data_IF_373594569334
#
_entry.id   IF_373594569334
#
_cell.length_a   1.000
_cell.length_b   1.000
_cell.length_c   1.000
_cell.angle_alpha   90.00
_cell.angle_beta   90.00
_cell.angle_gamma   90.00
#
_symmetry.space_group_name_H-M   'P 1'
#
loop_
_entity.id
_entity.type
_entity.pdbx_description
1 polymer ?
#
# COMPACT_ATOMS: atom_id res chain seq x y z
N UNK A 1 -11.13 -23.51 -6.30
CA UNK A 1 -10.54 -24.95 -5.49
C UNK A 1 -9.48 -24.77 -4.92
N UNK A 2 -9.16 -24.89 -3.23
CA UNK A 2 -7.94 -24.73 -2.30
C UNK A 2 -6.86 -25.69 -3.17
N UNK A 3 -5.85 -25.33 -3.24
CA UNK A 3 -4.93 -25.91 -3.36
C UNK A 3 -4.33 -26.31 -2.24
N UNK A 4 -4.11 -27.89 -1.58
CA UNK A 4 -4.04 -28.31 -0.41
C UNK A 4 -2.63 -28.20 -0.32
N UNK A 5 -2.00 -28.91 -1.37
CA UNK A 5 -0.36 -28.98 -0.97
C UNK A 5 0.60 -27.55 -1.04
N UNK A 6 -0.11 -26.70 -1.03
CA UNK A 6 0.75 -25.04 -0.40
C UNK A 6 0.63 -25.40 1.20
N UNK A 7 0.33 -25.95 1.80
CA UNK A 7 0.21 -26.42 2.86
C UNK A 7 1.26 -27.65 3.77
N UNK A 8 1.51 -28.29 2.90
CA UNK A 8 2.53 -29.37 3.52
C UNK A 8 3.98 -28.51 3.98
N UNK A 9 4.52 -29.24 4.59
CA UNK A 9 5.59 -28.80 5.84
C UNK A 9 7.10 -28.40 4.82
N UNK A 10 7.10 -28.90 3.88
CA UNK A 10 8.49 -28.56 3.21
C UNK A 10 7.97 -27.20 2.64
N UNK A 11 6.87 -27.05 1.86
CA UNK A 11 6.28 -25.52 0.77
C UNK A 11 5.88 -24.94 2.05
N UNK A 12 5.29 -25.21 3.07
CA UNK A 12 5.11 -24.07 3.79
C UNK A 12 6.27 -23.41 4.73
N UNK A 13 7.03 -24.28 5.83
CA UNK A 13 7.87 -23.56 6.23
C UNK A 13 9.28 -23.36 5.69
N UNK A 14 9.39 -23.53 4.64
CA UNK A 14 10.90 -23.47 3.86
C UNK A 14 10.68 -22.00 3.17
N UNK A 15 9.00 -21.90 3.06
CA UNK A 15 8.61 -20.19 2.18
C UNK A 15 9.34 -19.22 2.82
N UNK A 16 10.47 -18.50 2.20
CA UNK A 16 11.27 -17.57 2.69
C UNK A 16 10.49 -16.40 2.54
N UNK A 17 9.89 -16.06 1.36
CA UNK A 17 9.14 -14.88 1.74
C UNK A 17 7.86 -14.65 3.10
N UNK A 18 7.16 -15.88 3.24
CA UNK A 18 6.44 -15.79 4.40
C UNK A 18 7.45 -15.63 5.67
N UNK A 19 8.26 -16.29 5.85
CA UNK A 19 9.48 -16.30 7.03
C UNK A 19 9.66 -14.23 7.14
N UNK A 20 10.02 -14.12 6.04
CA UNK A 20 10.80 -12.25 5.84
C UNK A 20 9.59 -11.32 6.14
N UNK A 21 8.11 -11.97 5.73
CA UNK A 21 7.25 -11.30 5.90
C UNK A 21 6.60 -10.86 7.73
N UNK A 22 6.40 -12.04 8.49
CA UNK A 22 6.69 -11.95 9.73
C UNK A 22 7.88 -11.73 10.15
N UNK A 23 8.73 -11.91 9.69
CA UNK A 23 10.23 -11.33 10.66
C UNK A 23 10.27 -9.45 10.51
N UNK A 24 9.94 -8.89 9.42
CA UNK A 24 10.10 -7.64 9.27
C UNK A 24 8.89 -6.66 10.36
N UNK A 25 8.16 -7.55 10.86
CA UNK A 25 7.04 -6.82 11.57
C UNK A 25 7.32 -7.23 13.18
N UNK A 26 8.60 -7.95 13.39
CA UNK A 26 8.85 -8.42 15.10
C UNK A 26 7.31 -8.93 15.52
N UNK A 27 6.69 -9.69 14.95
CA UNK A 27 5.67 -10.61 14.90
C UNK A 27 6.00 -12.33 14.84
N UNK A 28 7.14 -12.37 15.50
CA UNK A 28 7.43 -14.03 16.05
C UNK A 28 6.10 -14.85 16.26
N UNK A 29 5.56 -14.84 17.38
CA UNK A 29 4.54 -15.11 17.76
C UNK A 29 3.18 -15.47 17.25
N UNK A 30 2.95 -14.27 16.00
CA UNK A 30 1.77 -14.17 15.21
C UNK A 30 2.36 -15.04 14.10
N UNK A 31 3.63 -15.49 13.95
CA UNK A 31 3.98 -16.42 12.63
C UNK A 31 3.89 -17.92 13.52
N UNK A 32 4.27 -18.29 14.72
CA UNK A 32 4.22 -19.12 15.25
C UNK A 32 2.64 -19.75 15.48
N UNK A 33 1.57 -18.76 15.80
CA UNK A 33 0.23 -18.66 16.38
C UNK A 33 -0.49 -19.13 14.91
N UNK A 34 0.06 -18.97 13.62
CA UNK A 34 -0.06 -19.05 12.29
C UNK A 34 0.22 -20.24 11.77
N UNK A 35 1.64 -20.92 12.01
CA UNK A 35 1.86 -22.35 11.75
C UNK A 35 1.13 -23.34 12.27
N UNK A 36 0.38 -22.65 13.78
CA UNK A 36 -0.61 -23.95 14.67
C UNK A 36 -1.74 -23.74 14.16
N UNK A 37 -1.82 -23.01 13.70
CA UNK A 37 -3.16 -23.11 12.34
C UNK A 37 -3.19 -23.58 11.64
N UNK A 38 -2.29 -23.50 10.67
CA UNK A 38 -2.11 -24.69 9.67
C UNK A 38 -1.61 -25.65 10.32
N UNK A 39 -1.43 -26.56 11.05
CA UNK A 39 -0.89 -27.47 11.48
C UNK A 39 -2.58 -28.04 11.74
N UNK A 40 -3.05 -27.86 12.62
CA UNK A 40 -4.11 -27.77 12.85
C UNK A 40 -4.96 -28.32 11.73
N UNK A 41 -4.99 -27.54 10.64
CA UNK A 41 -5.46 -27.29 9.52
C UNK A 41 -5.74 -29.23 8.54
N UNK A 42 -3.96 -29.10 8.76
CA UNK A 42 -3.14 -30.32 7.88
C UNK A 42 -3.74 -31.67 8.70
N UNK A 43 -4.21 -31.54 10.22
CA UNK A 43 -4.29 -32.58 10.99
C UNK A 43 -5.84 -33.39 11.32
N UNK A 44 -6.52 -32.02 10.45
CA UNK A 44 -7.97 -32.18 10.10
C UNK A 44 -8.20 -32.48 8.54
N UNK A 45 -7.90 -32.28 7.69
CA UNK A 45 -7.70 -32.93 6.61
C UNK A 45 -7.71 -33.88 6.39
N UNK A 46 -6.14 -34.66 6.86
CA UNK A 46 -5.60 -35.93 7.28
C UNK A 46 -6.68 -37.06 7.78
N UNK A 47 -7.98 -36.53 8.53
CA UNK A 47 -8.67 -37.29 9.18
C UNK A 47 -8.07 -37.51 10.48
N UNK A 48 -6.58 -37.25 11.17
CA UNK A 48 -6.17 -37.36 12.30
C UNK A 48 -7.09 -36.97 13.91
N UNK A 49 -7.98 -36.18 13.51
CA UNK A 49 -9.06 -35.24 14.06
C UNK A 49 -10.20 -35.61 14.02
N UNK A 50 -11.01 -36.35 15.40
CA UNK A 50 -12.87 -36.25 15.12
C UNK A 50 -13.39 -35.26 15.31
N UNK A 51 -12.70 -34.34 14.13
CA UNK A 51 -13.47 -33.17 13.84
C UNK A 51 -14.15 -33.15 12.23
N UNK A 52 -15.31 -33.38 12.30
CA UNK A 52 -16.08 -32.76 10.89
C UNK A 52 -15.57 -31.67 10.23
N UNK A 53 -15.13 -31.92 9.47
CA UNK A 53 -15.06 -30.43 8.44
C UNK A 53 -16.46 -30.23 7.65
N UNK A 54 -16.94 -29.13 7.56
CA UNK A 54 -18.27 -28.74 7.39
C UNK A 54 -18.46 -28.44 6.11
N UNK A 55 -17.04 -28.25 5.31
CA UNK A 55 -16.58 -28.03 3.99
C UNK A 55 -15.23 -28.42 3.98
N UNK A 56 -14.44 -28.57 2.70
CA UNK A 56 -13.27 -28.97 3.11
C UNK A 56 -12.14 -28.46 3.30
N UNK A 57 -12.80 -26.80 3.77
CA UNK A 57 -11.36 -25.41 4.02
C UNK A 57 -11.43 -25.22 5.42
N UNK A 58 -12.77 -25.87 5.90
CA UNK A 58 -12.47 -25.48 6.97
C UNK A 58 -12.67 -25.82 8.50
N UNK A 59 -12.06 -25.70 9.65
CA UNK A 59 -11.43 -26.20 11.27
C UNK A 59 -11.88 -25.68 11.71
N UNK A 60 -12.38 -25.79 13.21
CA UNK A 60 -12.46 -25.04 14.78
C UNK A 60 -11.31 -24.94 15.82
N UNK A 61 -11.38 -24.13 16.04
CA UNK A 61 -10.15 -23.86 17.54
C UNK A 61 -11.07 -23.34 18.60
N UNK A 62 -10.61 -23.66 19.69
CA UNK A 62 -11.60 -23.29 21.37
C UNK A 62 -10.44 -22.04 21.47
N UNK A 63 -11.06 -20.70 20.95
CA UNK A 63 -9.91 -19.06 21.75
C UNK A 63 -9.54 -19.63 23.11
N UNK A 64 -10.18 -20.02 24.21
CA UNK A 64 -9.50 -20.18 25.27
C UNK A 64 -8.29 -21.22 25.12
N UNK A 65 -8.83 -22.54 24.62
CA UNK A 65 -7.32 -23.33 24.38
C UNK A 65 -6.53 -22.97 24.07
N UNK A 66 -6.41 -22.10 22.97
CA UNK A 66 -5.30 -21.04 22.21
C UNK A 66 -4.59 -19.90 23.62
N UNK A 67 -5.64 -19.56 24.33
CA UNK A 67 -4.91 -18.61 24.71
C UNK A 67 -4.22 -19.30 25.96
N UNK A 68 -4.55 -20.39 26.15
CA UNK A 68 -3.20 -21.15 27.39
C UNK A 68 -2.27 -21.43 26.75
N UNK A 69 -2.31 -22.11 25.33
CA UNK A 69 -1.54 -22.83 24.57
C UNK A 69 -0.03 -22.17 24.34
N UNK A 70 -0.77 -20.69 23.84
CA UNK A 70 0.40 -19.88 23.81
C UNK A 70 0.81 -18.77 24.73
N UNK A 71 -0.11 -18.85 26.24
CA UNK A 71 0.59 -18.01 27.33
C UNK A 71 0.01 -16.54 27.28
N UNK A 72 -0.97 -16.39 26.39
CA UNK A 72 -1.68 -15.06 26.05
C UNK A 72 -3.02 -14.73 26.49
N UNK A 73 -3.83 -13.52 26.03
CA UNK A 73 -4.87 -13.70 26.70
C UNK A 73 -5.45 -13.76 25.49
N UNK A 74 -7.01 -14.15 25.97
CA UNK A 74 -8.03 -14.24 24.63
C UNK A 74 -8.24 -12.91 23.89
N UNK A 75 -8.20 -12.08 24.35
CA UNK A 75 -7.94 -10.85 23.57
C UNK A 75 -6.38 -10.70 22.54
N UNK A 76 -5.72 -11.32 22.83
CA UNK A 76 -4.49 -11.34 21.80
C UNK A 76 -4.90 -12.09 20.94
N UNK A 77 -5.21 -13.41 21.14
CA UNK A 77 -5.68 -14.33 20.17
C UNK A 77 -6.49 -13.87 19.46
N UNK A 78 -7.24 -13.07 19.43
CA UNK A 78 -8.29 -12.41 18.91
C UNK A 78 -8.03 -11.25 18.49
N UNK A 79 -7.02 -10.64 18.26
CA UNK A 79 -6.18 -9.42 18.10
C UNK A 79 -5.56 -10.43 16.76
N UNK A 80 -4.75 -11.35 16.94
CA UNK A 80 -3.72 -12.34 15.93
C UNK A 80 -4.56 -12.81 15.17
N UNK A 81 -5.99 -13.29 15.19
CA UNK A 81 -7.07 -13.48 14.78
C UNK A 81 -7.86 -12.24 13.37
N UNK A 82 -7.99 -11.75 13.72
CA UNK A 82 -8.05 -9.97 13.28
C UNK A 82 -6.90 -9.63 12.09
N UNK A 83 -5.56 -9.64 12.38
CA UNK A 83 -4.83 -9.19 11.61
C UNK A 83 -4.10 -10.00 10.89
N UNK A 84 -4.28 -11.67 10.68
CA UNK A 84 -4.47 -12.70 9.91
C UNK A 84 -5.51 -12.32 8.69
N UNK A 85 -6.47 -11.99 9.27
CA UNK A 85 -8.09 -11.73 8.44
C UNK A 85 -7.69 -10.97 7.35
N UNK A 86 -7.48 -9.65 8.12
CA UNK A 86 -7.22 -8.33 7.27
C UNK A 86 -5.87 -8.64 6.38
N UNK A 87 -4.97 -9.02 6.57
CA UNK A 87 -3.72 -9.57 5.63
C UNK A 87 -4.20 -10.76 4.95
N UNK A 88 -5.07 -11.41 4.57
CA UNK A 88 -6.42 -12.16 3.99
C UNK A 88 -5.36 -13.71 4.03
N UNK A 89 -4.94 -14.01 5.49
CA UNK A 89 -4.05 -15.83 5.40
C UNK A 89 -5.02 -16.64 5.63
N UNK A 90 -6.34 -15.88 6.65
CA UNK A 90 -7.61 -16.93 6.74
C UNK A 90 -8.56 -15.52 6.86
N UNK A 91 -9.91 -16.80 7.05
CA UNK A 91 -10.74 -15.92 6.86
C UNK A 91 -11.52 -16.49 8.50
N UNK A 92 -12.08 -15.68 9.41
CA UNK A 92 -12.98 -16.82 10.62
C UNK A 92 -14.08 -16.04 11.12
N UNK A 93 -14.42 -17.07 11.64
CA UNK A 93 -15.83 -16.60 12.38
C UNK A 93 -16.37 -16.84 13.83
N UNK A 94 -16.59 -15.96 14.73
CA UNK A 94 -17.18 -16.67 16.13
C UNK A 94 -18.04 -17.55 15.91
N UNK A 95 -18.06 -18.12 16.86
CA UNK A 95 -19.22 -19.27 17.11
C UNK A 95 -19.95 -19.23 18.46
N UNK A 96 -20.56 -20.38 19.35
CA UNK A 96 -21.03 -20.07 20.47
C UNK A 96 -19.84 -20.44 21.53
N UNK A 97 -19.59 -20.43 22.66
CA UNK A 97 -18.75 -21.21 23.72
C UNK A 97 -17.40 -20.99 23.24
N UNK A 98 -16.79 -20.05 22.53
CA UNK A 98 -15.22 -19.36 22.60
C UNK A 98 -15.06 -20.18 21.65
N UNK A 99 -15.75 -20.57 20.76
CA UNK A 99 -15.44 -21.58 19.67
C UNK A 99 -15.54 -20.58 18.53
N UNK A 100 -14.24 -20.88 17.37
CA UNK A 100 -14.03 -19.75 16.12
C UNK A 100 -13.85 -21.17 15.18
N UNK A 101 -14.31 -20.76 13.94
CA UNK A 101 -14.48 -21.26 12.95
C UNK A 101 -13.44 -20.75 12.03
N UNK A 102 -12.17 -21.25 11.31
CA UNK A 102 -11.27 -20.56 10.75
C UNK A 102 -11.46 -21.53 9.45
N UNK A 103 -10.96 -20.76 8.16
CA UNK A 103 -10.72 -21.56 6.82
C UNK A 103 -9.49 -20.73 6.61
N UNK A 104 -8.43 -21.33 6.08
CA UNK A 104 -7.28 -21.31 5.63
C UNK A 104 -7.05 -20.42 4.62
N UNK A 105 -6.82 -19.82 3.86
CA UNK A 105 -6.23 -18.86 2.42
C UNK A 105 -5.11 -19.51 2.13
N UNK A 106 -5.36 -19.20 0.73
CA UNK A 106 -3.88 -19.84 0.00
C UNK A 106 -3.04 -18.54 0.15
N UNK A 107 -1.90 -18.58 0.93
CA UNK A 107 -0.85 -17.45 1.27
C UNK A 107 -0.09 -17.47 0.00
N UNK A 108 0.46 -18.21 -1.51
CA UNK A 108 1.04 -17.63 -2.25
C UNK A 108 0.52 -16.91 -3.24
N UNK A 109 -0.88 -16.73 -2.98
CA UNK A 109 -1.54 -15.45 -3.51
C UNK A 109 -2.20 -14.26 -2.72
N UNK A 110 -1.72 -13.86 -1.97
CA UNK A 110 -1.80 -12.95 -0.49
C UNK A 110 -0.99 -11.51 -0.92
N UNK A 111 -1.85 -10.48 -1.70
CA UNK A 111 -1.08 -9.27 -2.01
C UNK A 111 -0.08 -8.40 -0.89
N UNK A 112 -0.40 -8.59 0.18
CA UNK A 112 0.23 -8.38 1.28
C UNK A 112 2.01 -9.40 1.44
N UNK A 113 1.94 -10.22 0.89
CA UNK A 113 3.54 -11.48 0.53
C UNK A 113 3.77 -11.11 -0.48
N UNK A 114 3.22 -11.39 -1.96
CA UNK A 114 3.21 -10.91 -3.08
C UNK A 114 2.61 -9.55 -3.65
N UNK A 115 3.19 -8.35 -3.38
CA UNK A 115 2.45 -7.14 -3.84
C UNK A 115 2.69 -7.14 -5.22
N UNK A 116 1.04 -6.36 -6.19
CA UNK A 116 0.96 -6.86 -7.62
C UNK A 116 1.88 -5.83 -8.24
N UNK A 117 2.83 -6.01 -9.20
CA UNK A 117 3.82 -5.29 -9.52
C UNK A 117 3.41 -4.51 -10.92
N UNK A 118 2.02 -4.62 -11.39
CA UNK A 118 1.34 -4.01 -12.63
C UNK A 118 -0.09 -3.32 -11.94
N UNK A 119 -0.41 -2.13 -12.08
CA UNK A 119 -1.82 -2.13 -12.22
C UNK A 119 -3.10 -2.41 -13.03
N UNK A 120 -4.28 -2.14 -13.21
CA UNK A 120 -5.43 -2.78 -13.88
C UNK A 120 -5.22 -2.35 -15.50
N UNK A 121 -3.91 -1.16 -15.83
CA UNK A 121 -3.79 -0.74 -17.01
C UNK A 121 -2.64 -1.46 -16.94
N UNK A 122 -2.06 -2.53 -16.63
CA UNK A 122 -0.94 -2.47 -17.06
C UNK A 122 0.91 -1.61 -16.67
N UNK A 123 0.39 -1.05 -16.27
CA UNK A 123 1.39 -0.02 -15.68
C UNK A 123 2.26 -0.19 -14.20
N UNK A 124 3.66 -0.52 -14.23
CA UNK A 124 4.64 -0.40 -13.23
C UNK A 124 3.51 -0.04 -11.91
N UNK A 125 3.94 -0.64 -10.89
CA UNK A 125 3.33 -0.34 -9.68
C UNK A 125 5.29 -0.12 -8.96
N UNK A 126 4.99 1.33 -8.70
CA UNK A 126 6.07 1.56 -7.81
C UNK A 126 6.01 1.64 -6.70
N UNK A 127 7.47 1.12 -5.99
CA UNK A 127 6.76 1.23 -4.39
C UNK A 127 6.46 2.69 -3.44
N UNK A 128 6.05 3.35 -2.23
CA UNK A 128 5.48 3.87 -2.02
C UNK A 128 6.47 5.08 -1.17
N UNK A 129 7.81 4.10 -1.05
CA UNK A 129 8.92 5.10 -1.02
C UNK A 129 9.49 5.68 -1.46
N UNK A 130 9.18 5.63 -3.17
CA UNK A 130 9.57 6.49 -4.43
C UNK A 130 8.60 7.45 -4.29
N UNK A 131 7.82 7.02 -4.14
CA UNK A 131 6.63 8.85 -4.81
C UNK A 131 6.78 9.51 -3.42
N UNK A 132 7.43 9.04 -1.94
CA UNK A 132 7.59 9.79 -0.98
C UNK A 132 8.80 10.75 -1.15
N UNK A 133 10.17 9.75 -1.65
CA UNK A 133 11.51 10.32 -1.86
C UNK A 133 11.11 11.54 -2.75
N UNK A 134 10.40 11.29 -4.26
CA UNK A 134 10.43 12.38 -5.26
C UNK A 134 9.44 13.72 -4.82
N UNK A 135 8.18 13.49 -3.80
CA UNK A 135 8.00 14.47 -3.55
C UNK A 135 8.20 15.23 -2.72
N UNK A 136 9.18 14.37 -1.41
CA UNK A 136 10.01 15.50 -0.96
C UNK A 136 11.07 16.07 -1.45
N UNK A 137 11.75 15.78 -2.73
CA UNK A 137 12.45 16.69 -3.32
C UNK A 137 11.78 17.57 -4.16
N UNK A 138 10.55 17.44 -4.34
CA UNK A 138 10.02 18.70 -5.19
C UNK A 138 9.49 19.93 -4.27
N UNK A 139 8.72 19.44 -2.89
CA UNK A 139 8.79 20.20 -1.85
C UNK A 139 9.80 21.58 -1.84
N UNK A 140 11.21 21.20 -1.86
CA UNK A 140 12.07 22.59 -1.86
C UNK A 140 11.82 23.31 -3.10
N UNK A 141 11.71 22.92 -4.04
CA UNK A 141 11.04 23.30 -5.02
C UNK A 141 9.72 24.47 -5.15
N UNK A 142 8.90 23.50 -4.70
CA UNK A 142 7.77 24.26 -4.34
C UNK A 142 8.10 25.54 -3.18
N UNK A 143 8.56 25.31 -2.58
CA UNK A 143 8.37 26.35 -1.43
C UNK A 143 9.34 27.78 -1.85
N UNK A 144 10.05 26.94 -2.63
CA UNK A 144 10.96 28.85 -3.95
C UNK A 144 10.06 29.39 -4.81
N UNK A 145 9.11 28.66 -5.28
CA UNK A 145 7.87 29.21 -5.70
C UNK A 145 6.72 29.62 -5.32
N UNK A 146 6.72 29.35 -3.98
CA UNK A 146 5.38 29.96 -3.48
C UNK A 146 4.69 31.51 -3.74
N UNK A 147 5.58 32.55 -4.33
CA UNK A 147 4.81 33.07 -4.58
C UNK A 147 4.46 33.42 -5.78
N UNK A 148 4.70 32.81 -6.93
CA UNK A 148 4.84 32.46 -8.21
C UNK A 148 3.70 32.45 -8.16
N UNK A 149 2.82 32.89 -9.48
CA UNK A 149 1.30 32.26 -9.97
C UNK A 149 1.37 32.06 -11.68
N UNK A 150 0.82 30.76 -11.17
CA UNK A 150 0.69 29.75 -12.42
C UNK A 150 -1.01 29.95 -13.10
N UNK A 151 -1.06 29.89 -14.60
CA UNK A 151 -1.91 29.88 -15.44
C UNK A 151 -2.06 28.38 -16.10
N UNK A 152 -3.07 27.80 -15.52
CA UNK A 152 -2.94 25.87 -16.13
C UNK A 152 -3.91 26.04 -17.64
N UNK A 153 -4.00 25.84 -18.62
CA UNK A 153 -5.10 25.79 -19.72
C UNK A 153 -6.61 25.96 -19.46
N UNK A 154 -6.43 24.51 -18.75
CA UNK A 154 -7.33 23.50 -18.19
C UNK A 154 -8.09 23.90 -16.91
N UNK A 155 -7.75 25.25 -16.59
CA UNK A 155 -8.10 25.75 -15.38
C UNK A 155 -8.37 26.81 -15.36
N UNK A 156 -9.70 27.15 -14.74
CA UNK A 156 -9.82 28.96 -14.97
C UNK A 156 -9.33 29.55 -13.68
N UNK A 157 -8.59 30.60 -13.96
CA UNK A 157 -7.94 32.14 -12.90
C UNK A 157 -6.85 31.63 -12.39
N UNK A 158 -6.22 32.34 -11.24
CA UNK A 158 -4.68 32.44 -10.93
C UNK A 158 -4.48 31.06 -9.74
N UNK A 159 -3.22 30.27 -9.98
CA UNK A 159 -3.33 29.33 -8.99
C UNK A 159 -1.66 29.58 -8.57
N UNK A 160 -1.94 29.32 -7.04
CA UNK A 160 -0.37 29.38 -6.73
C UNK A 160 -0.05 27.88 -6.37
N UNK A 161 1.31 27.54 -5.77
CA UNK A 161 1.95 26.24 -5.76
C UNK A 161 1.45 25.87 -4.13
N UNK A 162 1.01 25.15 -3.48
CA UNK A 162 0.78 24.79 -1.82
C UNK A 162 2.29 23.60 -1.49
N UNK A 163 2.15 23.61 -0.54
CA UNK A 163 2.69 23.06 0.31
C UNK A 163 2.24 21.41 0.71
N UNK A 164 2.55 20.15 1.11
CA UNK A 164 2.36 18.94 1.29
C UNK A 164 1.88 19.31 2.51
N UNK A 165 0.78 19.09 2.81
CA UNK A 165 -0.05 19.52 4.19
C UNK A 165 0.21 18.62 5.57
N UNK A 166 0.82 17.22 5.14
CA UNK A 166 1.27 16.29 6.44
C UNK A 166 1.84 15.13 5.80
N UNK A 167 2.94 15.26 6.86
CA UNK A 167 3.57 13.69 6.69
C UNK A 167 2.53 12.37 5.96
N UNK A 168 1.43 12.66 6.61
CA UNK A 168 0.71 11.26 6.41
C UNK A 168 0.33 11.24 4.70
N UNK A 169 0.09 12.17 4.36
CA UNK A 169 -0.45 12.62 2.79
C UNK A 169 0.82 12.28 2.16
N UNK A 170 1.94 12.84 2.18
CA UNK A 170 3.19 12.09 1.20
C UNK A 170 3.61 10.85 1.40
N UNK A 171 3.42 10.06 2.34
CA UNK A 171 3.69 8.93 3.08
C UNK A 171 2.54 7.41 2.28
N UNK A 172 1.38 8.02 1.85
CA UNK A 172 -0.07 7.75 1.54
C UNK A 172 -0.01 7.73 0.04
N UNK A 173 0.69 8.75 -0.72
CA UNK A 173 0.64 8.85 -1.63
C UNK A 173 1.09 7.43 -2.86
N UNK A 174 0.05 7.33 -4.15
CA UNK A 174 0.46 6.24 -5.15
C UNK A 174 0.75 7.33 -6.52
N UNK A 175 0.61 8.39 -6.50
CA UNK A 175 1.52 9.17 -7.88
C UNK A 175 2.46 10.56 -6.97
N UNK A 176 2.50 10.83 -7.92
CA UNK A 176 3.80 11.90 -8.09
C UNK A 176 2.53 13.41 -8.47
N UNK A 177 2.26 14.37 -7.89
CA UNK A 177 1.64 15.83 -8.42
C UNK A 177 2.11 16.78 -7.36
N UNK A 178 1.48 17.79 -7.51
CA UNK A 178 1.76 19.22 -7.02
C UNK A 178 0.28 19.46 -6.61
N UNK A 179 0.62 20.52 -5.39
CA UNK A 179 -0.62 20.72 -5.01
C UNK A 179 -0.31 22.61 -5.66
N UNK A 180 -1.98 23.10 -6.20
CA UNK A 180 -2.24 24.27 -6.67
C UNK A 180 -3.58 25.08 -6.08
N UNK A 181 -3.22 25.58 -5.45
CA UNK A 181 -4.13 26.87 -4.27
C UNK A 181 -5.14 27.49 -5.12
N UNK A 182 -5.94 28.12 -5.74
CA UNK A 182 -6.32 28.86 -6.57
C UNK A 182 -6.14 30.53 -5.38
N UNK A 183 -5.55 31.39 -6.32
CA UNK A 183 -4.98 32.44 -5.41
C UNK A 183 -6.36 33.53 -4.89
N UNK A 184 -7.56 33.81 -5.46
CA UNK A 184 -8.58 34.34 -5.23
C UNK A 184 -9.85 33.23 -4.30
N UNK A 185 -9.15 32.27 -4.69
CA UNK A 185 -10.45 31.31 -3.67
C UNK A 185 -9.72 30.35 -2.85
N UNK A 186 -9.13 31.03 -1.35
CA UNK A 186 -8.45 29.86 -0.08
C UNK A 186 -9.22 28.65 -0.29
N UNK A 187 -10.65 28.31 -0.33
CA UNK A 187 -10.80 26.91 -0.38
C UNK A 187 -10.56 25.52 -1.37
N UNK A 188 -10.12 26.25 -2.30
CA UNK A 188 -10.04 25.96 -3.76
C UNK A 188 -8.54 25.18 -3.89
N UNK A 189 -8.42 23.87 -3.55
CA UNK A 189 -7.12 23.50 -3.82
C UNK A 189 -7.07 21.87 -4.96
N UNK A 190 -5.90 21.83 -5.86
CA UNK A 190 -6.15 20.49 -6.70
C UNK A 190 -4.97 20.09 -6.60
N UNK A 191 -5.12 18.38 -6.60
CA UNK A 191 -3.58 17.90 -7.23
C UNK A 191 -3.73 17.75 -8.38
N UNK A 192 -2.51 18.09 -8.64
CA UNK A 192 -2.53 18.07 -10.43
C UNK A 192 -1.22 16.69 -10.55
N UNK A 193 -1.44 16.33 -11.17
CA UNK A 193 -0.29 14.83 -11.43
C UNK A 193 0.95 15.43 -12.43
N UNK A 194 2.30 14.58 -12.22
CA UNK A 194 2.90 14.63 -12.99
C UNK A 194 3.31 14.43 -14.58
N UNK A 195 1.92 13.17 -14.99
CA UNK A 195 1.34 13.07 -16.28
C UNK A 195 0.89 13.89 -17.18
N UNK A 196 0.10 14.75 -15.83
CA UNK A 196 -0.63 16.09 -16.74
C UNK A 196 0.32 17.01 -16.72
N UNK A 197 1.17 17.94 -15.86
CA UNK A 197 1.96 18.81 -15.89
C UNK A 197 3.19 18.14 -16.88
N UNK A 198 3.36 17.17 -16.69
CA UNK A 198 4.89 17.36 -17.84
C UNK A 198 4.57 16.24 -19.33
N UNK A 199 3.61 15.89 -19.28
CA UNK A 199 3.37 15.10 -20.72
C UNK A 199 3.55 13.82 -21.41
N UNK A 200 4.12 13.41 -19.87
CA UNK A 200 5.03 12.12 -19.59
C UNK A 200 5.24 11.26 -18.62
N UNK A 201 5.56 10.00 -18.81
CA UNK A 201 5.07 8.87 -17.78
C UNK A 201 6.42 9.08 -16.97
N UNK A 202 6.19 8.34 -16.08
CA UNK A 202 7.25 8.26 -15.10
C UNK A 202 8.46 7.26 -15.30
N UNK A 203 9.58 7.56 -15.35
CA UNK A 203 10.53 6.70 -15.59
C UNK A 203 10.67 5.43 -14.97
N UNK A 204 10.91 4.50 -15.71
CA UNK A 204 11.23 2.97 -14.50
C UNK A 204 12.51 2.93 -13.54
N UNK A 205 12.08 2.39 -12.36
CA UNK A 205 13.30 2.21 -11.77
C UNK A 205 14.43 2.01 -11.87
N UNK A 206 14.57 1.25 -13.23
CA UNK A 206 15.68 0.57 -13.77
C UNK A 206 16.58 1.60 -14.08
N UNK A 207 15.79 2.71 -14.71
CA UNK A 207 16.88 4.18 -14.84
C UNK A 207 17.44 4.52 -13.87
N UNK A 208 18.71 4.31 -13.89
CA UNK A 208 19.57 5.24 -12.27
C UNK A 208 19.25 6.70 -12.43
N UNK A 209 18.67 7.23 -13.34
CA UNK A 209 18.77 8.47 -13.71
C UNK A 209 17.33 9.24 -13.40
N UNK A 210 16.52 8.25 -12.55
CA UNK A 210 15.41 8.87 -12.34
C UNK A 210 14.50 9.80 -12.19
N UNK A 211 15.18 9.73 -10.87
CA UNK A 211 15.02 11.01 -9.90
C UNK A 211 15.13 12.49 -10.45
N UNK A 212 16.71 12.47 -11.23
CA UNK A 212 16.71 13.58 -11.66
C UNK A 212 15.84 14.02 -12.71
N UNK A 213 15.48 12.91 -13.81
CA UNK A 213 14.56 13.03 -15.32
C UNK A 213 13.35 13.92 -14.32
N UNK A 214 12.26 12.69 -13.25
CA UNK A 214 11.18 13.65 -12.91
C UNK A 214 11.50 14.68 -12.02
N UNK A 215 12.38 15.24 -11.77
CA UNK A 215 12.42 16.85 -11.26
C UNK A 215 13.08 17.87 -12.25
N UNK A 216 13.72 17.79 -13.41
CA UNK A 216 13.78 17.91 -14.08
C UNK A 216 12.32 18.39 -15.02
N UNK A 217 11.89 17.43 -15.08
CA UNK A 217 10.61 17.86 -15.94
C UNK A 217 9.77 18.34 -15.18
N UNK A 218 9.58 18.33 -14.46
CA UNK A 218 8.46 18.60 -13.06
C UNK A 218 9.15 20.95 -13.02
N UNK A 219 10.37 20.88 -12.95
CA UNK A 219 10.75 21.92 -12.97
C UNK A 219 10.46 22.99 -14.42
N UNK A 220 10.81 22.20 -15.88
CA UNK A 220 10.72 22.78 -16.92
C UNK A 220 9.15 23.19 -16.75
N UNK A 221 8.43 22.08 -16.94
CA UNK A 221 6.97 21.93 -16.85
C UNK A 221 6.40 23.12 -15.99
N UNK A 222 6.58 23.20 -14.37
CA UNK A 222 6.42 24.41 -13.93
C UNK A 222 7.01 25.46 -14.04
N UNK A 223 7.63 26.05 -14.78
CA UNK A 223 8.67 26.82 -14.90
C UNK A 223 7.82 27.80 -16.10
N UNK A 224 7.47 26.82 -17.90
CA UNK A 224 6.93 26.92 -18.40
C UNK A 224 5.66 27.65 -17.90
N UNK A 225 4.67 26.73 -17.55
CA UNK A 225 3.68 27.39 -16.69
C UNK A 225 3.23 28.55 -16.37
N UNK A 226 4.95 29.28 -15.96
CA UNK A 226 5.09 30.53 -15.28
C UNK A 226 5.13 31.39 -16.14
N UNK A 227 5.98 31.31 -17.52
CA UNK A 227 6.02 31.94 -18.48
C UNK A 227 5.10 32.23 -19.64
N UNK A 228 3.94 31.63 -19.52
CA UNK A 228 2.86 31.26 -20.36
C UNK A 228 2.34 32.93 -19.74
N UNK A 229 2.51 33.67 -19.16
CA UNK A 229 2.51 34.99 -18.86
C UNK A 229 2.45 35.74 -19.77
N UNK A 230 1.36 36.26 -20.92
CA UNK A 230 1.27 36.98 -21.76
C UNK A 230 1.39 38.57 -21.40
N UNK A 231 2.64 39.18 -20.66
CA UNK A 231 2.76 40.58 -20.57
C UNK A 231 4.41 41.11 -21.37
N UNK A 232 4.18 40.78 -22.50
CA UNK A 232 5.64 41.47 -23.39
C UNK A 232 4.46 42.58 -23.52
N UNK A 233 4.57 43.60 -23.11
CA UNK A 233 4.11 45.23 -23.79
C UNK A 233 5.52 45.62 -24.72
N UNK A 234 5.12 45.12 -25.52
CA UNK A 234 5.57 45.77 -27.02
C UNK A 234 4.98 47.16 -26.81
N UNK A 235 5.34 48.07 -26.35
CA UNK A 235 5.30 49.43 -26.77
C UNK A 235 6.44 49.76 -27.50
N UNK A 236 6.10 49.85 -28.13
CA UNK A 236 6.54 50.69 -29.65
C UNK A 236 6.17 51.34 -30.61
N UNK A 237 5.21 52.06 -29.96
CA UNK A 237 4.99 53.61 -30.99
C UNK A 237 4.82 55.08 -29.99
#
# INVERSE_FOLDING_TARGET
>A
MLDISVFNAEFFLENKDLQAYFAKDKHSKLYTFYTALRNKFVEVLRGKTKQKCLNSDTFYINKQDKSYEFDVTQRTVRNWLNILQEQGFIKFSYLKHDLVSITMLDYTKIEALYPPKVDEYNKEILPNRFYKEAQLRLTHFIRQQQASTFKLNDFEGEWVLEDYSSKKELSNSKELYVKLKQKNNNQVCIPVSYEYLTSKALPSLKCHFHQNIINKNFRVSLINALKTNPHKDLSVA
#
